data_IF_534950947257
#
_entry.id   IF_534950947257
#
_cell.length_a   1.000
_cell.length_b   1.000
_cell.length_c   1.000
_cell.angle_alpha   90.00
_cell.angle_beta   90.00
_cell.angle_gamma   90.00
#
_symmetry.space_group_name_H-M   'P 1'
#
loop_
_entity.id
_entity.type
_entity.pdbx_description
1 polymer ?
#
# COMPACT_ATOMS: atom_id res chain seq x y z
N UNK A 1 -23.77 18.88 14.96
CA UNK A 1 -22.57 20.31 15.74
C UNK A 1 -21.50 19.90 16.67
N UNK A 2 -21.20 18.38 16.47
CA UNK A 2 -20.14 18.41 17.48
C UNK A 2 -18.72 18.15 16.60
N UNK A 3 -19.28 17.85 15.02
CA UNK A 3 -18.29 18.19 14.09
C UNK A 3 -17.68 19.62 13.72
N UNK A 4 -18.63 20.46 14.12
CA UNK A 4 -18.17 21.97 13.99
C UNK A 4 -17.14 22.56 14.57
N UNK A 5 -17.28 22.23 16.08
CA UNK A 5 -16.66 22.63 17.39
C UNK A 5 -15.17 21.93 17.36
N UNK A 6 -15.09 20.44 17.08
CA UNK A 6 -13.92 19.90 17.03
C UNK A 6 -13.22 20.35 15.75
N UNK A 7 -13.46 20.76 14.66
CA UNK A 7 -12.72 21.10 13.40
C UNK A 7 -12.23 23.04 13.64
N UNK A 8 -13.25 23.32 14.64
CA UNK A 8 -12.66 24.85 14.99
C UNK A 8 -11.63 24.60 16.12
N UNK A 9 -11.80 23.97 16.56
CA UNK A 9 -10.35 23.65 17.92
C UNK A 9 -9.44 23.42 17.04
N UNK A 10 -9.36 22.39 15.81
CA UNK A 10 -7.93 22.18 15.17
C UNK A 10 -7.60 23.01 14.01
N UNK A 11 -8.31 24.33 14.22
CA UNK A 11 -7.93 25.77 12.83
C UNK A 11 -8.97 25.08 12.05
N UNK A 12 -9.58 23.87 11.29
CA UNK A 12 -9.86 23.40 10.30
C UNK A 12 -11.40 24.49 9.87
N UNK A 13 -11.43 24.92 8.61
CA UNK A 13 -12.38 25.54 8.50
C UNK A 13 -14.16 24.58 8.67
N UNK A 14 -14.93 25.69 9.46
CA UNK A 14 -15.81 24.98 9.97
C UNK A 14 -16.74 24.20 8.99
N UNK A 15 -17.27 22.56 9.05
CA UNK A 15 -18.28 22.40 7.84
C UNK A 15 -17.38 21.83 6.93
N UNK A 16 -16.22 22.04 6.30
CA UNK A 16 -15.05 20.86 6.26
C UNK A 16 -14.95 19.42 6.68
N UNK A 17 -15.10 19.87 7.62
CA UNK A 17 -15.09 18.33 8.47
C UNK A 17 -16.39 17.55 8.25
N UNK A 18 -16.80 15.89 7.42
CA UNK A 18 -17.96 15.40 7.90
C UNK A 18 -17.42 14.10 8.00
N UNK A 19 -17.96 12.87 8.19
CA UNK A 19 -17.31 11.66 8.92
C UNK A 19 -17.20 11.21 7.08
N UNK A 20 -18.21 11.29 6.53
CA UNK A 20 -17.61 11.14 5.00
C UNK A 20 -16.74 11.39 4.68
N UNK A 21 -15.88 12.49 4.91
CA UNK A 21 -14.86 13.08 4.44
C UNK A 21 -13.30 12.60 5.35
N UNK A 22 -13.59 12.24 6.36
CA UNK A 22 -12.43 11.46 7.53
C UNK A 22 -12.61 9.90 6.93
N UNK A 23 -13.44 9.39 6.78
CA UNK A 23 -13.98 7.93 6.01
C UNK A 23 -12.68 7.88 5.00
N UNK A 24 -12.93 8.41 3.87
CA UNK A 24 -12.27 8.96 2.91
C UNK A 24 -10.88 9.26 3.14
N UNK A 25 -10.31 9.70 4.17
CA UNK A 25 -9.03 10.70 4.19
C UNK A 25 -8.26 9.34 4.86
N UNK A 26 -8.84 8.45 5.80
CA UNK A 26 -8.36 7.40 6.47
C UNK A 26 -8.33 6.30 5.57
N UNK A 27 -9.16 6.01 4.77
CA UNK A 27 -9.05 5.10 3.69
C UNK A 27 -7.53 5.50 2.88
N UNK A 28 -7.56 6.85 2.19
CA UNK A 28 -6.39 7.38 1.72
C UNK A 28 -5.07 6.80 2.10
N UNK A 29 -5.21 7.36 3.89
CA UNK A 29 -3.86 7.27 4.57
C UNK A 29 -3.61 6.02 4.97
N UNK A 30 -4.39 4.74 4.52
CA UNK A 30 -4.33 3.28 5.00
C UNK A 30 -3.05 2.77 2.95
N UNK A 31 -3.65 3.36 2.12
CA UNK A 31 -3.16 3.15 0.58
C UNK A 31 -1.63 3.97 0.69
N UNK A 32 -1.15 5.09 1.37
CA UNK A 32 0.00 5.67 1.10
C UNK A 32 0.49 4.84 2.43
N UNK A 33 0.08 4.08 3.46
CA UNK A 33 0.47 3.58 4.22
C UNK A 33 1.31 2.19 3.54
N UNK A 34 0.59 1.67 2.35
CA UNK A 34 0.70 0.51 1.68
C UNK A 34 -0.06 -0.88 1.96
N UNK A 35 -0.82 -0.61 2.35
CA UNK A 35 -2.04 -1.69 2.24
C UNK A 35 -2.67 -1.58 1.03
N UNK A 36 -3.05 -2.67 0.50
CA UNK A 36 -3.70 -3.44 -0.31
C UNK A 36 -5.04 -2.85 -0.71
N UNK A 37 -5.47 -2.08 -2.02
CA UNK A 37 -6.94 -2.06 -2.02
C UNK A 37 -7.87 -2.74 -2.26
N UNK A 38 -7.58 -3.96 -1.85
CA UNK A 38 -8.90 -5.18 -1.58
C UNK A 38 -8.96 -4.89 -0.09
N UNK A 39 -8.29 -4.75 0.30
CA UNK A 39 -8.19 -4.82 2.29
C UNK A 39 -8.73 -3.86 2.77
N UNK A 40 -8.28 -2.56 1.73
CA UNK A 40 -9.04 -1.32 2.30
C UNK A 40 -10.77 -1.42 1.66
N UNK A 41 -11.38 -1.42 0.67
CA UNK A 41 -12.02 -1.86 0.37
C UNK A 41 -12.59 -3.13 0.71
N UNK A 42 -12.33 -4.13 1.88
CA UNK A 42 -13.32 -4.97 2.58
C UNK A 42 -13.40 -4.62 3.65
N UNK A 43 -12.60 -3.78 4.38
CA UNK A 43 -12.45 -2.99 5.72
C UNK A 43 -13.49 -1.50 5.08
N UNK A 44 -13.52 -1.00 4.24
CA UNK A 44 -14.93 -0.06 3.46
C UNK A 44 -16.15 -0.65 3.27
N UNK A 45 -16.34 -1.98 3.50
CA UNK A 45 -17.55 -2.74 3.00
C UNK A 45 -17.94 -2.64 1.59
N UNK A 46 -17.11 -1.62 0.81
CA UNK A 46 -17.57 -2.03 -0.95
C UNK A 46 -17.42 -3.24 -1.78
N UNK A 47 -18.04 -3.23 -1.91
CA UNK A 47 -18.89 -4.22 -2.87
C UNK A 47 -17.69 -4.78 -4.32
N UNK A 48 -17.10 -3.72 -4.70
CA UNK A 48 -16.20 -3.57 -5.79
C UNK A 48 -15.16 -2.67 -5.40
N UNK A 49 -13.44 -2.97 -5.38
CA UNK A 49 -12.49 -2.17 -5.30
C UNK A 49 -12.69 -1.28 -6.22
N UNK A 50 -13.48 -1.13 -7.05
CA UNK A 50 -13.73 0.10 -8.15
C UNK A 50 -14.06 1.43 -7.80
N UNK A 51 -15.09 0.94 -6.75
CA UNK A 51 -16.08 1.88 -5.67
C UNK A 51 -14.64 2.65 -4.90
N UNK A 52 -14.30 1.84 -4.42
CA UNK A 52 -12.83 1.96 -3.94
C UNK A 52 -12.20 3.38 -4.12
N UNK A 53 -11.42 2.67 -5.36
CA UNK A 53 -10.65 3.88 -6.18
C UNK A 53 -10.82 4.84 -6.49
N UNK A 54 -12.54 4.91 -7.16
CA UNK A 54 -13.19 5.96 -6.94
C UNK A 54 -13.35 7.07 -5.97
N UNK A 55 -13.70 6.28 -4.79
CA UNK A 55 -14.07 7.28 -3.60
C UNK A 55 -12.77 7.84 -2.58
N UNK A 56 -11.35 6.93 -2.83
CA UNK A 56 -10.34 7.44 -2.50
C UNK A 56 -9.91 8.49 -3.46
N UNK A 57 -9.69 8.39 -4.52
CA UNK A 57 -9.05 9.43 -6.13
C UNK A 57 -7.96 8.83 -5.94
N UNK A 58 -7.22 7.69 -6.06
CA UNK A 58 -6.66 7.09 -6.77
C UNK A 58 -5.66 7.74 -8.02
N UNK A 59 -5.08 8.24 -8.03
CA UNK A 59 -4.23 8.85 -9.32
C UNK A 59 -3.40 7.75 -9.98
N UNK A 60 -2.51 7.91 -11.41
CA UNK A 60 -1.64 7.47 -11.45
C UNK A 60 -0.03 7.70 -11.38
N UNK A 61 0.09 8.85 -10.55
CA UNK A 61 1.08 9.05 -9.67
C UNK A 61 1.38 8.22 -8.72
N UNK A 62 0.07 7.60 -7.83
CA UNK A 62 -0.16 7.01 -7.02
C UNK A 62 0.56 5.77 -7.47
N UNK A 63 0.55 5.15 -8.13
CA UNK A 63 1.30 4.09 -8.50
C UNK A 63 2.76 3.62 -9.41
N UNK A 64 3.29 5.02 -9.26
CA UNK A 64 5.03 4.80 -9.18
C UNK A 64 6.09 4.38 -7.93
N UNK A 65 4.85 4.37 -6.78
CA UNK A 65 5.39 3.65 -5.43
C UNK A 65 5.17 2.31 -5.52
N UNK A 66 3.94 1.96 -6.00
CA UNK A 66 4.04 0.21 -6.46
C UNK A 66 5.46 -0.14 -6.90
N UNK A 67 5.46 0.47 -8.34
CA UNK A 67 7.09 0.25 -9.28
C UNK A 67 8.41 0.36 -8.08
N UNK A 68 8.50 1.11 -7.48
CA UNK A 68 9.53 1.54 -6.61
C UNK A 68 9.73 0.04 -5.23
N UNK A 69 8.43 -0.07 -4.71
CA UNK A 69 8.56 -1.62 -3.99
C UNK A 69 8.73 -3.08 -4.60
N UNK A 70 7.88 -3.01 -5.91
CA UNK A 70 8.78 -4.17 -6.99
C UNK A 70 10.26 -4.22 -7.01
N UNK A 71 10.77 -2.89 -7.63
CA UNK A 71 12.56 -3.01 -7.87
C UNK A 71 13.10 -3.09 -6.56
N UNK A 72 12.61 -2.46 -5.65
CA UNK A 72 13.43 -2.97 -4.08
C UNK A 72 13.34 -4.84 -3.95
N UNK A 73 12.00 -5.15 -4.63
CA UNK A 73 12.16 -6.61 -4.16
C UNK A 73 12.88 -7.27 -5.05
N UNK A 74 13.05 -6.95 -6.00
CA UNK A 74 13.92 -7.61 -7.82
C UNK A 74 15.17 -7.65 -6.90
N UNK A 75 16.17 -6.39 -6.81
CA UNK A 75 17.47 -6.24 -6.19
C UNK A 75 17.27 -6.74 -5.12
N UNK A 76 16.72 -7.13 -3.96
CA UNK A 76 17.20 -8.08 -2.88
C UNK A 76 17.16 -9.43 -3.90
N UNK A 77 16.23 -9.87 -4.85
CA UNK A 77 16.26 -11.41 -5.49
C UNK A 77 17.74 -11.86 -6.25
N UNK A 78 17.94 -10.36 -6.53
CA UNK A 78 19.62 -10.55 -7.46
C UNK A 78 20.53 -10.21 -6.56
N UNK A 79 20.26 -9.72 -5.26
CA UNK A 79 21.95 -10.00 -4.53
C UNK A 79 21.77 -11.07 -4.22
N UNK A 80 20.42 -12.12 -3.68
CA UNK A 80 20.19 -13.67 -3.01
C UNK A 80 20.88 -14.30 -4.32
N UNK A 81 20.23 -14.29 -5.48
CA UNK A 81 20.99 -14.87 -6.12
C UNK A 81 22.53 -14.51 -7.11
N UNK A 82 23.34 -13.44 -6.46
CA UNK A 82 24.79 -13.44 -6.69
C UNK A 82 25.38 -13.76 -5.27
N UNK A 83 24.50 -13.76 -4.33
CA UNK A 83 25.37 -14.43 -2.87
C UNK A 83 25.13 -16.16 -3.15
N UNK A 84 24.55 -16.88 -3.96
CA UNK A 84 24.62 -18.13 -4.46
C UNK A 84 25.62 -18.90 -5.23
N UNK A 85 26.78 -18.46 -4.74
CA UNK A 85 27.86 -19.46 -5.32
C UNK A 85 27.57 -21.00 -5.16
N UNK A 86 27.76 -21.44 -6.24
CA UNK A 86 28.03 -23.02 -5.87
C UNK A 86 27.84 -23.72 -5.03
N UNK A 87 26.59 -23.88 -4.75
CA UNK A 87 26.17 -25.21 -3.96
C UNK A 87 25.63 -26.03 -4.76
N UNK A 88 25.76 -26.44 -6.28
CA UNK A 88 25.16 -27.01 -7.49
C UNK A 88 26.60 -28.02 -7.36
N UNK A 89 27.79 -26.93 -7.56
CA UNK A 89 29.20 -27.88 -7.96
C UNK A 89 29.42 -29.04 -7.06
N UNK A 90 29.66 -28.96 -5.46
CA UNK A 90 29.47 -29.81 -4.72
C UNK A 90 28.48 -31.06 -4.82
N UNK A 91 27.45 -30.85 -4.81
CA UNK A 91 26.42 -32.04 -5.02
C UNK A 91 26.82 -33.18 -6.54
N UNK A 92 27.63 -32.63 -7.49
CA UNK A 92 27.77 -33.46 -8.43
C UNK A 92 29.26 -34.42 -8.25
N UNK A 93 30.35 -34.05 -7.67
CA UNK A 93 31.36 -34.70 -7.11
C UNK A 93 31.26 -35.47 -6.08
N UNK A 94 29.91 -35.80 -5.14
CA UNK A 94 29.94 -36.22 -4.40
C UNK A 94 28.89 -37.70 -4.43
N UNK A 95 28.47 -37.64 -5.41
CA UNK A 95 27.76 -38.71 -6.11
C UNK A 95 28.59 -39.39 -7.50
N UNK A 96 30.22 -38.59 -7.57
CA UNK A 96 30.89 -39.39 -8.95
C UNK A 96 31.95 -40.01 -8.10
N UNK A 97 31.62 -40.81 -6.81
CA UNK A 97 32.66 -41.43 -5.81
C UNK A 97 32.14 -42.58 -5.82
#
# INVERSE_FOLDING_TARGET
MFSHLTAKRAGIPPGSVSNHVLRRSGARMMIYAGAGIVDVSTMLGHADTRTTMLYIGLTLDDLTKVQEKRDDYLDIIRMKMKATPERTAERITLFAR
#
